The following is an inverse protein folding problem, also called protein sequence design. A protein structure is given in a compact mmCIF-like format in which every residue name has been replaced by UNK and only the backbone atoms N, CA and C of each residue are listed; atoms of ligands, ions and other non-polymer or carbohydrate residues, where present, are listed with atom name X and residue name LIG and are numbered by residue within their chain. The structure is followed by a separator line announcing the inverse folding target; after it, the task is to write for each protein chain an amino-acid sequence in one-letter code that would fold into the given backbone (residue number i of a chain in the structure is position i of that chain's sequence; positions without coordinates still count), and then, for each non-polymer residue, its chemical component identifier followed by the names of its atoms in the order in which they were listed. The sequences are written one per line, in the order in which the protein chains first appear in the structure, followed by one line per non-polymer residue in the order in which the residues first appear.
data_IF_701194205516
#
_entry.id   IF_701194205516
#
_cell.length_a   1.000
_cell.length_b   1.000
_cell.length_c   1.000
_cell.angle_alpha   90.00
_cell.angle_beta   90.00
_cell.angle_gamma   90.00
#
_symmetry.space_group_name_H-M   'P 1'
#
loop_
_entity.id
_entity.type
_entity.pdbx_description
1 polymer ?
#
# COMPACT_ATOMS: atom_id res chain seq x y z
N UNK A 1 -28.06 -0.18 -41.70
CA UNK A 1 -27.12 -1.13 -41.28
C UNK A 1 -26.54 -0.27 -40.38
N UNK A 2 -26.32 -0.25 -39.23
CA UNK A 2 -25.69 1.17 -38.33
C UNK A 2 -24.96 -0.08 -37.67
N UNK A 3 -23.14 -0.59 -38.20
CA UNK A 3 -22.39 -1.56 -37.67
C UNK A 3 -21.39 -0.33 -36.50
N UNK A 4 -22.45 -0.63 -35.55
CA UNK A 4 -22.08 -0.74 -34.25
C UNK A 4 -20.69 -1.04 -34.16
N UNK A 5 -19.53 -0.24 -33.32
CA UNK A 5 -18.62 -0.82 -32.46
C UNK A 5 -18.60 -1.80 -32.36
N UNK A 6 -17.86 -3.73 -32.62
CA UNK A 6 -18.26 -4.72 -31.60
C UNK A 6 -17.90 -4.76 -29.97
N UNK A 7 -17.27 -3.51 -29.93
CA UNK A 7 -16.80 -3.71 -28.37
C UNK A 7 -17.42 -2.71 -27.40
N UNK A 8 -18.17 -2.60 -26.14
CA UNK A 8 -18.67 -2.27 -25.40
C UNK A 8 -18.20 -1.19 -24.34
N UNK A 9 -17.28 -1.63 -23.68
CA UNK A 9 -16.32 -0.70 -23.15
C UNK A 9 -14.55 -1.49 -23.20
N UNK A 10 -13.39 -0.77 -22.93
CA UNK A 10 -12.24 -1.03 -22.94
C UNK A 10 -11.49 -1.02 -21.84
N UNK A 11 -11.01 -1.47 -20.58
CA UNK A 11 -10.07 -1.45 -19.46
C UNK A 11 -8.92 -1.98 -19.61
N UNK A 12 -8.00 -0.84 -19.65
CA UNK A 12 -6.22 -1.11 -19.10
C UNK A 12 -5.81 -0.77 -18.05
N UNK A 13 -4.57 -1.78 -17.79
CA UNK A 13 -3.98 -1.44 -16.23
C UNK A 13 -2.29 -2.05 -16.84
N UNK A 14 -1.49 -0.82 -16.71
CA UNK A 14 0.19 -0.93 -16.92
C UNK A 14 0.71 -2.07 -16.08
N UNK A 15 1.46 -2.67 -16.32
CA UNK A 15 1.87 -3.75 -15.60
C UNK A 15 3.61 -3.62 -15.17
N UNK A 16 3.94 -2.39 -15.92
CA UNK A 16 5.39 -1.73 -15.62
C UNK A 16 5.44 -0.58 -15.93
N UNK A 17 6.68 -0.46 -14.78
CA UNK A 17 7.60 0.96 -14.66
C UNK A 17 6.95 2.10 -15.18
N UNK A 18 6.44 3.00 -15.25
CA UNK A 18 6.70 4.15 -16.15
C UNK A 18 8.19 4.79 -15.80
N UNK A 19 9.02 4.57 -16.55
CA UNK A 19 10.42 5.57 -16.23
C UNK A 19 10.56 6.92 -17.52
N UNK A 20 10.32 7.90 -16.70
CA UNK A 20 10.25 8.97 -17.77
C UNK A 20 9.97 10.72 -17.11
N UNK A 21 11.16 11.62 -17.97
CA UNK A 21 11.03 13.07 -18.15
C UNK A 21 12.29 13.38 -16.81
N UNK A 22 12.88 14.06 -17.32
CA UNK A 22 14.09 15.02 -16.53
C UNK A 22 14.16 15.59 -15.67
N UNK A 23 14.78 14.98 -14.57
CA UNK A 23 14.20 15.77 -12.74
C UNK A 23 15.28 15.82 -12.41
N UNK A 24 16.45 15.68 -12.98
CA UNK A 24 18.15 15.46 -12.62
C UNK A 24 18.31 17.12 -12.42
N UNK A 25 17.81 18.03 -12.24
CA UNK A 25 18.94 19.42 -12.33
C UNK A 25 18.88 19.92 -10.86
N UNK A 26 18.03 19.05 -9.56
CA UNK A 26 18.22 19.83 -8.29
C UNK A 26 18.72 19.01 -7.73
N UNK A 27 20.05 18.50 -6.90
CA UNK A 27 20.41 17.64 -6.19
C UNK A 27 19.66 17.27 -5.19
N UNK A 28 19.65 16.43 -4.32
CA UNK A 28 18.65 16.20 -2.99
C UNK A 28 17.05 16.60 -3.23
N UNK A 29 16.45 17.17 -4.09
CA UNK A 29 15.09 17.54 -3.85
C UNK A 29 14.24 16.12 -5.45
N UNK A 30 15.23 16.27 -6.38
CA UNK A 30 15.15 15.12 -7.12
C UNK A 30 14.58 13.96 -6.83
N UNK A 31 14.91 13.15 -5.78
CA UNK A 31 15.08 11.77 -5.75
C UNK A 31 13.46 11.75 -4.65
N UNK A 32 13.24 12.91 -3.91
CA UNK A 32 11.63 12.82 -3.17
C UNK A 32 10.92 13.17 -3.77
N UNK A 33 10.76 14.33 -4.75
CA UNK A 33 9.92 14.52 -6.15
C UNK A 33 9.79 13.09 -6.61
N UNK A 34 10.76 12.80 -7.43
CA UNK A 34 10.89 11.45 -8.45
C UNK A 34 10.02 10.16 -7.13
N UNK A 35 10.49 10.15 -6.30
CA UNK A 35 9.38 9.01 -5.26
C UNK A 35 7.94 9.17 -5.31
N UNK A 36 7.84 10.45 -5.08
CA UNK A 36 6.41 10.50 -4.41
C UNK A 36 5.78 10.94 -5.88
N UNK A 37 5.74 10.99 -6.88
CA UNK A 37 5.30 10.74 -8.84
C UNK A 37 5.32 9.56 -8.86
N UNK A 38 6.28 8.82 -8.39
CA UNK A 38 6.32 7.30 -8.98
C UNK A 38 5.58 6.82 -8.22
N UNK A 39 5.43 6.88 -6.79
CA UNK A 39 4.27 6.21 -5.84
C UNK A 39 2.48 6.32 -6.34
N UNK A 40 2.64 8.12 -6.65
CA UNK A 40 1.34 8.10 -6.94
C UNK A 40 0.93 8.08 -8.07
N UNK A 41 1.78 7.51 -9.46
CA UNK A 41 1.66 6.85 -10.54
C UNK A 41 1.21 4.87 -10.46
N UNK A 42 1.96 4.86 -9.64
CA UNK A 42 1.90 3.04 -8.82
C UNK A 42 0.58 3.20 -8.33
N UNK A 43 0.12 4.15 -7.55
CA UNK A 43 -1.31 3.74 -7.15
C UNK A 43 -2.49 3.93 -8.04
N UNK A 44 -2.32 4.72 -8.83
CA UNK A 44 -3.15 4.84 -9.90
C UNK A 44 -3.54 4.23 -11.20
N UNK A 45 -2.25 3.82 -11.81
CA UNK A 45 -1.95 2.87 -13.10
C UNK A 45 -1.52 1.27 -12.79
N UNK A 46 -1.34 1.30 -11.64
CA UNK A 46 -0.70 -0.18 -11.50
C UNK A 46 -2.31 -1.20 -10.85
N UNK A 47 -1.97 -2.29 -11.61
CA UNK A 47 -3.18 -3.56 -11.41
C UNK A 47 -3.32 -3.69 -9.99
N UNK A 48 -4.27 -3.74 -8.96
CA UNK A 48 -5.70 -4.08 -9.59
C UNK A 48 -6.63 -2.48 -10.31
N UNK A 49 -5.97 -1.38 -9.74
CA UNK A 49 -6.13 -0.05 -10.22
C UNK A 49 -6.88 -0.04 -11.74
N UNK A 50 -8.67 0.46 -12.09
CA UNK A 50 -8.94 0.01 -13.59
C UNK A 50 -9.38 1.54 -13.65
N UNK A 51 -9.15 1.87 -15.00
CA UNK A 51 -10.01 3.15 -15.81
C UNK A 51 -10.55 2.36 -16.32
N UNK A 52 -12.06 2.71 -16.24
CA UNK A 52 -13.29 1.95 -17.22
C UNK A 52 -13.76 3.40 -17.89
N UNK A 53 -13.38 3.30 -19.14
CA UNK A 53 -14.03 4.31 -20.38
C UNK A 53 -14.85 3.40 -21.40
N UNK A 54 -16.56 4.12 -20.88
CA UNK A 54 -17.55 3.78 -21.62
C UNK A 54 -17.50 4.31 -22.99
N UNK A 55 -17.66 3.60 -23.79
CA UNK A 55 -17.17 3.93 -25.14
C UNK A 55 -18.65 4.86 -26.13
N UNK A 56 -19.95 4.27 -25.48
CA UNK A 56 -21.35 4.44 -26.02
C UNK A 56 -21.57 4.75 -24.57
N UNK A 57 -22.84 5.74 -24.69
CA UNK A 57 -23.97 5.82 -23.66
C UNK A 57 -25.09 5.00 -23.37
N UNK A 58 -25.11 4.46 -22.24
CA UNK A 58 -26.28 3.26 -22.26
C UNK A 58 -25.79 2.17 -20.56
N UNK A 59 -26.96 1.64 -20.65
CA UNK A 59 -26.79 1.31 -19.26
C UNK A 59 -25.87 -0.07 -18.93
N UNK A 60 -24.94 0.03 -18.27
CA UNK A 60 -23.35 -0.56 -19.13
C UNK A 60 -23.31 -1.60 -17.14
N UNK A 61 -24.50 -1.47 -16.39
CA UNK A 61 -24.27 -1.97 -15.04
C UNK A 61 -23.72 -3.60 -15.12
N UNK A 62 -24.80 -4.23 -15.84
CA UNK A 62 -24.37 -5.76 -15.67
C UNK A 62 -22.29 -5.94 -16.44
N UNK A 63 -21.65 -5.03 -17.59
CA UNK A 63 -20.59 -5.13 -17.62
C UNK A 63 -19.74 -4.76 -17.04
N UNK A 64 -19.97 -3.99 -15.61
CA UNK A 64 -19.23 -3.18 -14.87
C UNK A 64 -19.34 -4.67 -13.75
N UNK A 65 -19.98 -5.05 -13.44
CA UNK A 65 -20.37 -6.32 -12.49
C UNK A 65 -19.43 -7.56 -13.04
N UNK A 66 -18.61 -7.54 -14.40
CA UNK A 66 -17.89 -9.08 -14.23
C UNK A 66 -16.53 -7.49 -14.51
N UNK A 67 -16.01 -6.82 -14.55
CA UNK A 67 -15.07 -5.93 -14.58
C UNK A 67 -14.55 -5.78 -12.72
N UNK A 68 -15.69 -5.97 -11.99
CA UNK A 68 -15.27 -5.82 -10.53
C UNK A 68 -14.15 -7.26 -10.10
N UNK A 69 -13.29 -6.49 -9.39
CA UNK A 69 -12.49 -7.65 -8.92
C UNK A 69 -12.39 -8.49 -8.13
N UNK A 70 -12.32 -9.98 -8.48
CA UNK A 70 -12.88 -11.16 -7.84
C UNK A 70 -11.51 -11.16 -6.94
N UNK A 71 -11.50 -11.12 -5.50
CA UNK A 71 -10.46 -11.63 -4.87
C UNK A 71 -9.66 -12.86 -5.52
N UNK A 72 -8.34 -12.70 -4.77
CA UNK A 72 -7.55 -13.91 -5.11
C UNK A 72 -7.46 -14.57 -3.83
N UNK A 73 -7.66 -13.86 -2.47
CA UNK A 73 -7.86 -14.80 -1.24
C UNK A 73 -8.12 -13.37 -0.71
N UNK A 74 -7.43 -14.17 0.87
CA UNK A 74 -7.79 -13.48 2.18
C UNK A 74 -6.25 -13.66 2.93
N UNK A 75 -5.29 -12.44 3.27
CA UNK A 75 -4.05 -12.36 3.95
C UNK A 75 -4.40 -12.05 5.08
N UNK A 76 -4.33 -13.12 5.87
CA UNK A 76 -4.22 -13.05 7.40
C UNK A 76 -2.74 -12.29 8.02
N UNK A 77 -2.89 -11.49 8.52
CA UNK A 77 -1.88 -10.36 9.11
C UNK A 77 -1.99 -10.60 10.40
N UNK A 78 -1.03 -11.18 11.46
CA UNK A 78 -0.64 -11.11 12.72
C UNK A 78 0.49 -10.20 13.07
N UNK A 79 -0.23 -9.01 13.81
CA UNK A 79 0.73 -7.74 13.75
C UNK A 79 1.29 -7.74 15.42
N UNK A 80 2.30 -8.00 15.67
CA UNK A 80 3.07 -9.14 17.39
C UNK A 80 3.76 -7.76 17.88
N UNK A 81 4.91 -7.76 17.19
CA UNK A 81 5.31 -6.42 18.12
C UNK A 81 6.66 -5.76 17.07
N UNK A 82 6.87 -4.55 17.63
CA UNK A 82 8.36 -4.12 17.05
C UNK A 82 9.45 -3.66 18.39
N UNK A 83 10.60 -3.55 18.08
CA UNK A 83 11.73 -3.36 18.87
C UNK A 83 12.69 -2.32 18.77
N UNK A 84 13.18 -1.73 19.21
CA UNK A 84 14.31 -0.79 19.10
C UNK A 84 13.26 0.20 18.53
N UNK A 85 12.33 1.01 18.34
CA UNK A 85 12.07 2.03 17.64
C UNK A 85 13.05 3.09 17.99
N UNK A 86 13.36 4.09 17.43
CA UNK A 86 14.16 4.59 17.18
C UNK A 86 13.44 6.81 17.43
N UNK A 87 13.67 7.25 18.42
CA UNK A 87 13.06 8.30 18.89
C UNK A 87 13.91 9.44 18.42
N UNK A 88 13.58 10.06 17.67
CA UNK A 88 14.77 11.15 17.16
C UNK A 88 14.82 12.53 17.93
N UNK A 89 13.70 12.39 19.17
CA UNK A 89 13.98 13.21 20.30
C UNK A 89 15.00 12.15 21.62
N UNK A 90 16.10 12.13 21.69
CA UNK A 90 17.04 10.87 22.59
C UNK A 90 16.70 11.37 24.02
N UNK A 91 15.19 11.54 24.79
CA UNK A 91 14.64 11.38 25.56
C UNK A 91 13.30 11.05 25.77
N UNK A 92 12.62 9.77 25.69
CA UNK A 92 11.28 9.53 26.08
C UNK A 92 10.45 10.08 25.63
N UNK A 93 9.19 8.70 25.13
CA UNK A 93 7.45 8.87 25.30
C UNK A 93 7.54 8.56 23.33
N UNK A 94 7.89 7.66 23.12
CA UNK A 94 7.05 7.77 21.70
C UNK A 94 5.93 6.60 21.98
N UNK A 95 4.78 6.91 21.60
CA UNK A 95 3.49 6.78 21.82
C UNK A 95 2.88 5.68 20.19
N UNK A 96 3.70 4.65 19.78
CA UNK A 96 3.79 4.14 18.38
C UNK A 96 2.32 3.17 17.93
N UNK A 97 2.04 3.19 16.87
CA UNK A 97 0.99 2.62 15.98
C UNK A 97 1.25 2.26 14.75
N UNK A 98 0.43 1.53 14.55
CA UNK A 98 1.00 0.96 12.66
C UNK A 98 -0.23 1.25 12.49
N UNK A 99 0.27 1.37 10.36
CA UNK A 99 -1.08 1.40 9.62
C UNK A 99 -0.78 0.19 8.76
N UNK A 100 -1.63 -0.34 8.19
CA UNK A 100 -0.99 -1.61 7.74
C UNK A 100 -2.31 -1.43 6.19
N UNK A 101 -2.26 -1.60 5.36
CA UNK A 101 -2.59 -2.16 3.86
C UNK A 101 -1.80 -2.63 2.86
N UNK A 102 -2.74 -2.95 2.15
CA UNK A 102 -2.47 -3.98 0.62
C UNK A 102 -2.14 -2.63 -0.47
N UNK A 103 -1.28 -2.45 -1.12
CA UNK A 103 -1.11 -1.37 -2.07
C UNK A 103 -1.52 -2.10 -3.54
N UNK A 104 -2.30 -1.22 -4.28
CA UNK A 104 -2.55 0.39 -4.20
C UNK A 104 -3.88 0.54 -3.43
N UNK A 105 -4.46 0.05 -2.82
CA UNK A 105 -5.61 0.07 -2.68
C UNK A 105 -5.61 0.65 -0.98
N UNK A 106 -6.15 2.08 -0.67
CA UNK A 106 -5.30 2.60 0.45
C UNK A 106 -6.60 2.95 1.07
N UNK A 107 -7.99 2.72 0.27
CA UNK A 107 -8.99 2.60 1.07
C UNK A 107 -9.23 1.73 2.81
N UNK A 108 -8.51 0.22 2.24
CA UNK A 108 -8.34 -0.83 3.25
C UNK A 108 -7.29 -0.51 4.35
N UNK A 109 -7.01 0.69 4.65
CA UNK A 109 -5.99 0.98 5.93
C UNK A 109 -6.95 0.24 7.08
N UNK A 110 -5.97 -0.69 7.63
CA UNK A 110 -6.26 -0.66 9.32
C UNK A 110 -5.28 -0.45 10.33
N UNK A 111 -5.69 0.40 11.28
CA UNK A 111 -4.85 1.08 12.18
C UNK A 111 -4.71 0.13 13.43
N UNK A 112 -3.82 -0.03 13.97
CA UNK A 112 -3.36 -0.48 15.06
C UNK A 112 -3.54 0.38 16.42
N UNK A 113 -4.08 -0.27 17.83
CA UNK A 113 -3.70 0.34 18.93
C UNK A 113 -2.27 1.01 18.72
N UNK A 114 -2.23 2.33 19.59
CA UNK A 114 -1.19 3.39 20.10
C UNK A 114 -0.42 2.39 21.77
N UNK A 115 0.20 2.02 21.46
CA UNK A 115 1.27 1.35 23.01
C UNK A 115 1.64 2.59 23.13
N UNK A 116 1.47 3.09 24.61
CA UNK A 116 2.16 4.22 24.73
C UNK A 116 3.26 4.28 25.69
N UNK A 117 4.45 5.23 25.45
CA UNK A 117 5.66 5.40 25.68
C UNK A 117 6.25 4.00 26.27
N UNK A 118 6.48 3.32 24.88
CA UNK A 118 7.23 2.22 24.54
C UNK A 118 7.78 1.61 23.14
N UNK A 119 9.25 1.85 23.24
CA UNK A 119 9.86 1.73 21.82
C UNK A 119 9.82 0.23 21.63
N UNK A 120 9.37 -0.75 22.13
CA UNK A 120 9.06 -1.87 21.86
C UNK A 120 7.96 -2.53 22.06
N UNK A 121 6.74 -1.52 21.55
CA UNK A 121 5.50 -2.16 21.05
C UNK A 121 5.11 -3.24 21.03
N UNK A 122 4.33 -3.72 21.49
CA UNK A 122 3.83 -5.20 21.68
C UNK A 122 2.03 -5.25 21.31
N UNK A 123 1.61 -5.29 20.16
CA UNK A 123 0.42 -5.10 20.10
C UNK A 123 -0.79 -6.28 19.78
N UNK A 124 -0.12 -7.30 19.12
CA UNK A 124 -0.51 -8.90 19.03
C UNK A 124 -1.84 -8.76 17.94
N UNK A 125 -1.95 -8.25 17.51
CA UNK A 125 -3.58 -7.58 16.59
C UNK A 125 -3.38 -8.67 15.33
N UNK A 126 -5.01 -9.19 14.93
CA UNK A 126 -4.91 -9.99 13.81
C UNK A 126 -5.59 -9.24 12.99
N UNK A 127 -5.41 -8.80 12.14
CA UNK A 127 -5.66 -7.98 10.55
C UNK A 127 -6.17 -8.50 9.29
N UNK A 128 -7.29 -9.22 9.22
CA UNK A 128 -7.65 -9.32 7.36
C UNK A 128 -7.30 -8.83 6.18
N UNK A 129 -7.00 -8.89 5.39
CA UNK A 129 -7.11 -8.41 4.01
C UNK A 129 -7.11 -8.80 2.66
N UNK A 130 -8.05 -8.45 2.20
CA UNK A 130 -8.57 -8.95 0.63
C UNK A 130 -7.54 -8.71 -0.30
N UNK A 131 -7.08 -9.60 -0.95
CA UNK A 131 -5.83 -9.65 -2.20
C UNK A 131 -6.72 -9.95 -3.28
N UNK A 132 -6.17 -9.22 -4.28
CA UNK A 132 -6.78 -9.21 -5.58
C UNK A 132 -5.69 -10.17 -6.34
N UNK A 133 -4.72 -9.46 -6.70
CA UNK A 133 -3.30 -10.49 -7.13
C UNK A 133 -2.31 -10.62 -6.30
N UNK A 134 -2.14 -11.46 -5.96
CA UNK A 134 -1.00 -11.85 -5.32
C UNK A 134 0.95 -11.39 -6.03
N UNK A 135 0.44 -11.47 -7.42
CA UNK A 135 1.55 -10.93 -8.41
C UNK A 135 2.18 -9.14 -8.18
N UNK A 136 1.44 -8.48 -7.99
CA UNK A 136 1.42 -7.02 -8.08
C UNK A 136 1.34 -6.53 -7.07
N UNK A 137 0.44 -6.99 -6.02
CA UNK A 137 -0.16 -6.10 -4.53
C UNK A 137 1.29 -6.60 -3.36
N UNK A 138 1.43 -5.75 -2.55
CA UNK A 138 2.29 -5.90 -1.41
C UNK A 138 1.43 -5.31 -0.35
N UNK A 139 1.96 -5.79 0.58
CA UNK A 139 1.42 -5.54 2.34
C UNK A 139 2.62 -4.48 2.60
N UNK A 140 1.76 -3.04 2.72
CA UNK A 140 2.76 -1.96 3.55
C UNK A 140 2.56 -1.72 4.68
N UNK A 141 3.44 -1.86 5.82
CA UNK A 141 2.99 -1.34 7.36
C UNK A 141 4.05 -0.16 7.18
N UNK A 142 3.41 0.61 7.93
CA UNK A 142 3.96 1.53 8.36
C UNK A 142 3.65 2.14 9.94
N UNK A 143 4.79 2.19 10.62
CA UNK A 143 4.63 2.89 12.36
C UNK A 143 4.95 4.09 12.06
N UNK A 144 3.99 4.82 13.06
CA UNK A 144 3.95 6.03 13.29
C UNK A 144 4.35 6.58 15.28
N UNK A 145 5.03 7.17 15.09
CA UNK A 145 4.65 7.99 16.47
C UNK A 145 3.17 8.99 16.66
N UNK A 146 2.69 8.39 18.07
CA UNK A 146 1.60 9.60 18.60
C UNK A 146 2.12 10.72 19.13
N UNK A 147 2.41 11.47 18.28
CA UNK A 147 2.37 13.21 19.46
C UNK A 147 1.35 13.43 20.10
N UNK A 148 1.25 14.36 21.08
CA UNK A 148 0.13 14.04 21.83
C UNK A 148 -0.90 15.02 21.23
N UNK A 149 -0.36 16.21 21.05
CA UNK A 149 -1.00 16.89 20.17
C UNK A 149 -0.93 17.04 18.69
N UNK A 150 0.45 17.64 18.29
CA UNK A 150 0.87 16.97 16.95
C UNK A 150 0.61 16.44 16.03
N UNK A 151 1.09 16.40 14.76
CA UNK A 151 0.59 15.42 13.60
C UNK A 151 1.76 14.02 13.91
N UNK A 152 0.75 13.12 13.85
CA UNK A 152 1.99 11.93 14.17
C UNK A 152 3.06 11.58 12.98
N UNK A 153 4.24 11.30 13.62
CA UNK A 153 5.08 11.32 12.73
C UNK A 153 5.62 9.59 12.18
N UNK A 154 6.24 9.68 11.03
CA UNK A 154 6.50 8.26 10.62
C UNK A 154 8.05 7.80 10.85
N UNK A 155 7.89 6.87 11.57
CA UNK A 155 9.09 6.53 12.51
C UNK A 155 9.49 5.70 11.64
N UNK A 156 8.85 4.92 10.87
CA UNK A 156 9.02 3.50 10.08
C UNK A 156 8.53 3.03 9.11
N UNK A 157 8.76 2.67 8.30
CA UNK A 157 7.98 1.95 6.71
C UNK A 157 8.92 0.55 6.43
N UNK A 158 7.73 -0.49 5.87
CA UNK A 158 8.36 -1.72 5.06
C UNK A 158 7.20 -1.90 4.22
N UNK A 159 7.58 -2.76 3.35
CA UNK A 159 6.87 -3.51 2.49
C UNK A 159 7.13 -5.01 2.30
N UNK A 160 5.96 -6.02 1.96
CA UNK A 160 6.11 -7.32 2.01
C UNK A 160 5.50 -7.86 0.95
N UNK A 161 6.60 -8.08 0.10
CA UNK A 161 5.65 -8.36 -1.44
C UNK A 161 5.20 -10.04 -1.52
N UNK A 162 3.51 -9.69 -1.91
CA UNK A 162 2.88 -10.79 -1.46
C UNK A 162 2.98 -12.14 -2.05
N UNK A 163 4.16 -12.02 -3.22
CA UNK A 163 4.40 -12.82 -4.12
C UNK A 163 5.61 -13.82 -3.44
N UNK A 164 6.01 -13.40 -2.26
CA UNK A 164 7.17 -14.04 -1.42
C UNK A 164 6.59 -14.84 -0.91
N UNK A 165 5.13 -14.17 -0.64
CA UNK A 165 4.54 -15.79 0.07
C UNK A 165 3.82 -16.62 -0.06
N UNK A 166 3.88 -17.86 0.65
CA UNK A 166 3.04 -19.70 -0.08
C UNK A 166 1.80 -19.62 0.67
N UNK A 167 0.78 -19.44 -0.18
CA UNK A 167 -0.65 -19.62 0.15
C UNK A 167 -0.84 -21.03 1.63
N UNK A 168 -1.35 -20.81 2.19
CA UNK A 168 -1.74 -21.41 3.66
C UNK A 168 -0.37 -22.58 4.37
N UNK A 169 0.84 -21.26 4.02
CA UNK A 169 1.54 -21.64 4.94
C UNK A 169 2.14 -20.36 5.77
N UNK A 170 2.03 -20.32 7.44
CA UNK A 170 2.79 -18.90 8.44
C UNK A 170 4.36 -18.84 8.05
N UNK A 171 4.34 -17.42 7.66
CA UNK A 171 5.51 -17.19 7.56
C UNK A 171 6.09 -16.16 8.98
N UNK A 172 6.91 -16.72 9.39
CA UNK A 172 7.46 -15.34 10.73
C UNK A 172 8.51 -14.73 10.22
N UNK A 173 8.56 -13.64 10.47
CA UNK A 173 9.61 -12.92 10.13
C UNK A 173 9.87 -11.31 10.73
N UNK A 174 10.93 -10.99 11.03
CA UNK A 174 11.62 -9.78 11.28
C UNK A 174 11.61 -8.98 10.24
N UNK A 175 10.96 -7.71 10.04
CA UNK A 175 11.32 -6.66 8.86
C UNK A 175 12.46 -6.12 9.41
N UNK A 176 13.77 -6.03 9.13
CA UNK A 176 14.27 -4.73 9.50
C UNK A 176 13.96 -3.80 9.00
N UNK A 177 14.26 -2.73 10.15
CA UNK A 177 14.33 -1.26 10.06
C UNK A 177 14.87 -0.75 8.67
N UNK A 178 14.41 -0.46 8.12
CA UNK A 178 14.71 0.39 7.03
C UNK A 178 14.74 2.08 7.35
N UNK A 179 15.86 2.66 7.95
CA UNK A 179 15.90 4.02 8.47
C UNK A 179 15.36 4.50 7.26
N UNK A 180 14.30 5.32 7.51
CA UNK A 180 13.78 6.61 6.94
C UNK A 180 14.24 7.26 5.22
N UNK A 181 15.25 6.61 4.87
CA UNK A 181 16.14 6.67 3.58
C UNK A 181 16.49 6.07 2.73
N UNK A 182 15.66 5.88 1.93
CA UNK A 182 16.50 4.63 0.88
C UNK A 182 15.79 4.60 -0.73
#
# INVERSE_FOLDING_TARGET
MDQFPRFGAVSFSMREKVIGGEVSSIPGLSYAIQETIHNALEDSITWPVRIIMPVIAGDYVYLLFDLQLKPAGILEVKLVQARGLTNEDNVGKSDPFAKVYVRPIKDRIKKSKTINNDLNAIWNEHLEFTVEDVSTQNLLIKVYDAEGLGAAELIWCTRVYLNDLEPGKLKNMWLKLANGQQ
#
